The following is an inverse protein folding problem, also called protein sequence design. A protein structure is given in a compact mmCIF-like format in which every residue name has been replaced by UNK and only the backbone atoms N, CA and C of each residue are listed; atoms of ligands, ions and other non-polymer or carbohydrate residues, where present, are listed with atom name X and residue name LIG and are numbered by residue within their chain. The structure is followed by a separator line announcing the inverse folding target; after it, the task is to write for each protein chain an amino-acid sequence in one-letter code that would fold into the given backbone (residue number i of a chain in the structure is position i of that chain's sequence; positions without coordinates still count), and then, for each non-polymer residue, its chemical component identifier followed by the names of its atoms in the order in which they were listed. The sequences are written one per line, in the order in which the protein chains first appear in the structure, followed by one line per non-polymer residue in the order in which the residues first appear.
data_IF_449782090148
#
_entry.id   IF_449782090148
#
_cell.length_a   1.000
_cell.length_b   1.000
_cell.length_c   1.000
_cell.angle_alpha   90.00
_cell.angle_beta   90.00
_cell.angle_gamma   90.00
#
_symmetry.space_group_name_H-M   'P 1'
#
loop_
_entity.id
_entity.type
_entity.pdbx_description
1 polymer ?
#
# COMPACT_ATOMS: atom_id res chain seq x y z
N UNK A 1 6.41 -15.19 -5.03
CA UNK A 1 6.76 -13.96 -4.78
C UNK A 1 7.44 -13.72 -3.44
N UNK A 2 8.93 -14.42 -3.20
CA UNK A 2 9.19 -14.74 -1.65
C UNK A 2 9.80 -13.62 -1.29
N UNK A 3 9.36 -12.92 -0.24
CA UNK A 3 10.10 -12.09 0.56
C UNK A 3 10.53 -10.84 0.04
N UNK A 4 10.07 -10.09 -0.89
CA UNK A 4 9.81 -8.85 -1.07
C UNK A 4 8.88 -8.24 -1.12
N UNK A 5 8.40 -6.98 -0.30
CA UNK A 5 7.17 -6.57 -0.02
C UNK A 5 7.32 -4.58 -0.10
N UNK A 6 6.83 -4.29 -1.09
CA UNK A 6 6.51 -2.88 -0.62
C UNK A 6 5.37 -2.70 -0.52
N UNK A 7 5.65 -1.38 0.68
CA UNK A 7 4.39 -0.89 1.56
C UNK A 7 4.32 0.62 1.41
N UNK A 8 2.68 1.36 1.17
CA UNK A 8 2.50 2.48 0.85
C UNK A 8 1.90 2.84 2.55
N UNK A 9 2.17 4.23 3.00
CA UNK A 9 1.74 4.79 3.77
C UNK A 9 1.35 6.20 3.53
N UNK A 10 0.21 6.26 3.43
CA UNK A 10 -1.18 7.39 3.31
C UNK A 10 -1.60 7.73 4.46
N UNK A 11 -2.27 8.44 3.96
CA UNK A 11 -3.54 9.51 4.81
C UNK A 11 -4.73 9.72 3.81
N UNK A 12 -5.83 9.48 4.38
CA UNK A 12 -6.91 10.01 3.67
C UNK A 12 -7.18 11.51 3.52
N UNK A 13 -7.77 11.22 1.75
CA UNK A 13 -8.46 12.82 1.43
C UNK A 13 -9.58 13.13 2.15
N UNK A 14 -9.51 14.32 1.97
CA UNK A 14 -10.72 14.78 2.71
C UNK A 14 -12.51 14.37 2.32
N UNK A 15 -12.98 14.25 3.06
CA UNK A 15 -14.82 13.63 2.16
C UNK A 15 -14.41 11.98 2.04
N UNK A 16 -13.20 11.12 1.97
CA UNK A 16 -12.60 9.87 1.60
C UNK A 16 -13.62 8.78 3.02
N UNK A 17 -14.56 8.23 2.28
CA UNK A 17 -14.97 7.06 2.68
C UNK A 17 -13.75 5.73 2.80
N UNK A 18 -14.26 4.82 3.66
CA UNK A 18 -13.83 3.76 3.46
C UNK A 18 -14.17 2.93 2.64
N UNK A 19 -15.37 2.68 2.14
CA UNK A 19 -15.15 1.95 0.70
C UNK A 19 -14.63 2.22 -0.69
N UNK A 20 -14.20 3.90 -0.59
CA UNK A 20 -13.52 4.68 -1.37
C UNK A 20 -12.82 4.16 -1.63
N UNK A 21 -11.19 3.28 -0.29
CA UNK A 21 -10.21 3.27 -0.24
C UNK A 21 -10.23 1.85 -0.45
N UNK A 22 -11.05 0.93 0.04
CA UNK A 22 -11.35 -0.25 -0.55
C UNK A 22 -11.61 -0.77 -2.14
N UNK A 23 -12.22 0.19 -2.49
CA UNK A 23 -12.81 0.32 -3.73
C UNK A 23 -11.19 0.74 -4.55
N UNK A 24 -10.49 1.61 -4.04
CA UNK A 24 -9.13 1.87 -5.29
C UNK A 24 -8.24 0.81 -4.72
N UNK A 25 -8.20 0.05 -4.10
CA UNK A 25 -7.00 -0.58 -3.59
C UNK A 25 -7.15 -2.09 -4.39
N UNK A 26 -8.51 -2.59 -4.30
CA UNK A 26 -9.19 -3.37 -5.21
C UNK A 26 -9.16 -3.34 -6.56
N UNK A 27 -9.14 -1.99 -7.24
CA UNK A 27 -9.11 -1.91 -8.21
C UNK A 27 -7.37 -1.93 -8.95
N UNK A 28 -6.66 -1.35 -8.00
CA UNK A 28 -5.23 -1.42 -8.20
C UNK A 28 -4.79 -2.92 -8.46
N UNK A 29 -5.41 -3.40 -7.74
CA UNK A 29 -5.06 -5.07 -7.36
C UNK A 29 -5.33 -5.99 -8.56
N UNK A 30 -6.50 -5.39 -9.60
CA UNK A 30 -6.54 -6.09 -10.74
C UNK A 30 -6.08 -5.09 -11.62
N UNK A 31 -5.37 -4.20 -11.76
CA UNK A 31 -4.35 -3.55 -12.63
C UNK A 31 -2.98 -4.27 -12.67
N UNK A 32 -2.55 -4.58 -11.84
CA UNK A 32 -1.83 -5.16 -11.29
C UNK A 32 -1.63 -6.45 -11.00
N UNK A 33 -2.00 -7.37 -11.61
CA UNK A 33 -1.59 -8.78 -11.58
C UNK A 33 -0.20 -9.19 -11.01
N UNK A 34 0.61 -9.13 -11.61
CA UNK A 34 1.70 -9.54 -10.67
C UNK A 34 2.36 -8.98 -9.58
N UNK A 35 1.73 -8.32 -9.35
CA UNK A 35 1.30 -8.13 -7.28
C UNK A 35 0.19 -8.45 -6.73
N UNK A 36 0.91 -8.55 -5.18
CA UNK A 36 -0.40 -9.69 -4.79
C UNK A 36 -0.48 -8.29 -3.13
N UNK A 37 -2.08 -7.65 -2.92
CA UNK A 37 -2.15 -7.04 -2.37
C UNK A 37 -2.46 -8.02 -1.06
N UNK A 38 -1.58 -7.59 0.30
CA UNK A 38 -1.30 -8.49 0.88
C UNK A 38 -2.43 -8.16 2.35
N UNK A 39 -2.39 -6.96 2.60
CA UNK A 39 -2.76 -6.14 3.22
C UNK A 39 -3.27 -4.62 2.66
N UNK A 40 -4.33 -3.79 3.60
CA UNK A 40 -5.08 -2.44 3.53
C UNK A 40 -5.91 -2.43 4.63
N UNK A 41 -4.69 -1.32 5.59
CA UNK A 41 -4.90 -1.44 6.99
C UNK A 41 -5.17 0.19 7.13
N UNK A 42 -6.42 0.48 8.12
CA UNK A 42 -6.75 2.07 8.52
C UNK A 42 -6.66 2.16 10.12
N UNK A 43 -6.09 3.11 10.81
CA UNK A 43 -5.58 3.27 12.27
C UNK A 43 -7.08 3.38 12.78
N UNK A 44 -6.88 2.67 13.99
CA UNK A 44 -8.08 2.39 14.73
C UNK A 44 -7.62 3.38 16.28
N UNK A 45 -8.29 4.78 16.46
CA UNK A 45 -8.11 5.63 17.08
C UNK A 45 -6.57 6.42 16.75
N UNK A 46 -5.65 6.15 18.51
CA UNK A 46 -4.32 6.59 18.07
C UNK A 46 -3.59 5.03 18.20
N UNK A 47 -4.13 3.95 18.13
CA UNK A 47 -3.30 2.77 17.82
C UNK A 47 -3.40 2.38 16.16
N UNK A 48 -2.35 2.34 15.11
CA UNK A 48 -1.92 1.96 13.65
C UNK A 48 -1.21 3.20 13.06
N UNK A 49 -0.91 2.97 12.17
CA UNK A 49 0.45 3.58 11.26
C UNK A 49 -0.36 4.93 11.07
N UNK A 50 1.21 5.65 11.30
CA UNK A 50 1.10 7.00 10.90
C UNK A 50 2.16 7.45 9.76
N UNK A 51 1.24 8.06 8.88
CA UNK A 51 0.15 9.34 8.72
C UNK A 51 -1.34 8.14 9.39
N UNK A 52 -1.59 7.49 9.06
CA UNK A 52 -3.27 6.51 9.15
C UNK A 52 -3.24 5.42 8.65
N UNK A 53 -3.27 5.62 6.85
CA UNK A 53 -3.42 3.47 6.61
C UNK A 53 -2.01 3.59 6.05
N UNK A 54 -1.76 1.96 5.82
CA UNK A 54 -0.59 1.30 5.23
C UNK A 54 -1.54 0.09 4.54
N UNK A 55 -0.52 0.07 3.58
CA UNK A 55 -0.81 -0.75 2.52
C UNK A 55 0.23 -1.93 1.99
N UNK A 56 0.08 -2.98 1.91
CA UNK A 56 1.93 -4.05 1.99
C UNK A 56 1.22 -4.54 0.82
N UNK A 57 2.16 -4.32 -0.38
CA UNK A 57 1.98 -5.37 -1.46
C UNK A 57 3.24 -6.19 -1.58
N UNK A 58 2.99 -7.61 -2.05
CA UNK A 58 3.89 -8.65 -2.38
C UNK A 58 4.81 -8.15 -3.94
N UNK A 59 6.01 -8.23 -4.44
CA UNK A 59 5.92 -7.89 -4.80
C UNK A 59 7.01 -9.09 -6.11
N UNK A 60 7.27 -9.15 -7.20
CA UNK A 60 7.67 -10.00 -7.79
C UNK A 60 9.14 -10.12 -8.21
N UNK A 61 9.76 -8.68 -8.40
CA UNK A 61 11.02 -8.06 -8.28
C UNK A 61 11.19 -6.59 -8.16
N UNK A 62 12.27 -5.72 -7.48
CA UNK A 62 12.17 -4.41 -7.32
C UNK A 62 11.35 -3.56 -8.59
N UNK A 63 12.36 -4.01 -9.61
CA UNK A 63 11.39 -3.14 -10.61
C UNK A 63 10.28 -3.34 -10.88
N UNK A 64 9.28 -4.39 -10.37
CA UNK A 64 7.79 -4.40 -10.68
C UNK A 64 7.43 -3.06 -10.10
N UNK A 65 7.98 -2.63 -9.24
CA UNK A 65 7.68 -1.46 -8.30
C UNK A 65 7.28 -0.03 -8.79
N UNK A 66 7.85 -0.34 -10.36
CA UNK A 66 7.88 1.61 -11.15
C UNK A 66 6.92 1.73 -11.47
N UNK A 67 5.64 0.46 -11.64
CA UNK A 67 4.67 0.72 -12.26
C UNK A 67 3.84 1.42 -11.24
N UNK A 68 3.52 0.42 -9.92
CA UNK A 68 2.57 0.96 -9.00
C UNK A 68 3.01 1.91 -8.47
N UNK A 69 4.23 2.07 -8.21
CA UNK A 69 4.40 3.68 -7.47
C UNK A 69 3.78 4.59 -8.18
N UNK A 70 4.11 4.68 -9.81
CA UNK A 70 3.53 6.09 -10.41
C UNK A 70 2.01 6.27 -10.00
N UNK A 71 0.72 5.19 -9.90
CA UNK A 71 -0.40 5.35 -9.76
C UNK A 71 -0.18 6.30 -8.30
N UNK A 72 -0.07 6.47 -7.40
CA UNK A 72 0.03 6.79 -5.97
C UNK A 72 0.63 8.02 -6.56
N UNK A 73 1.60 8.38 -7.11
CA UNK A 73 2.20 9.62 -7.24
C UNK A 73 1.39 10.71 -8.25
N UNK A 74 0.72 10.60 -8.70
CA UNK A 74 -0.57 11.46 -9.53
C UNK A 74 -1.78 11.08 -8.73
N UNK A 75 -1.94 10.23 -7.97
CA UNK A 75 -3.49 10.51 -6.58
C UNK A 75 -3.41 11.03 -5.85
N UNK A 76 -4.37 12.26 -5.74
CA UNK A 76 -5.11 12.82 -4.32
C UNK A 76 -6.41 12.50 -3.65
N UNK A 77 -6.99 11.75 -4.48
CA UNK A 77 -7.97 10.93 -3.65
C UNK A 77 -8.61 9.21 -4.31
N UNK A 78 -9.02 8.34 -3.48
CA UNK A 78 -9.13 9.13 -1.66
C UNK A 78 -8.17 9.04 -0.78
N UNK A 79 -7.11 8.75 -1.70
CA UNK A 79 -5.73 8.70 -0.28
C UNK A 79 -4.98 9.62 -0.66
N UNK A 80 -4.22 10.06 0.00
CA UNK A 80 -2.44 10.92 -0.25
C UNK A 80 -1.55 9.94 -0.17
N UNK A 81 -1.28 9.58 -1.06
CA UNK A 81 0.44 8.86 -0.37
C UNK A 81 1.21 9.70 0.11
N UNK A 82 1.85 9.48 1.43
CA UNK A 82 2.89 10.28 1.96
C UNK A 82 4.57 9.55 2.27
N UNK A 83 3.98 8.20 1.98
CA UNK A 83 5.82 7.78 1.92
C UNK A 83 5.61 6.34 1.33
N UNK A 84 6.70 5.65 0.50
CA UNK A 84 6.47 4.34 0.28
C UNK A 84 8.44 3.62 0.77
N UNK A 85 7.84 2.47 1.04
CA UNK A 85 9.14 1.83 1.50
C UNK A 85 9.08 0.28 0.99
N UNK A 86 10.35 -0.26 0.55
CA UNK A 86 11.07 -1.40 0.43
C UNK A 86 11.24 -2.96 1.64
N UNK A 87 10.41 -3.58 1.54
CA UNK A 87 11.17 -4.83 2.91
C UNK A 87 11.56 -5.63 2.06
N UNK A 88 12.56 -6.76 3.12
CA UNK A 88 12.78 -7.89 2.65
C UNK A 88 12.35 -8.82 3.80
N UNK A 89 12.05 -9.97 3.20
CA UNK A 89 12.04 -11.40 4.40
C UNK A 89 10.84 -10.66 5.59
N UNK A 90 9.86 -10.10 5.49
CA UNK A 90 9.08 -9.64 6.39
C UNK A 90 8.32 -10.57 7.05
N UNK A 91 8.09 -10.30 8.53
CA UNK A 91 7.92 -11.32 9.29
C UNK A 91 8.97 -12.55 9.61
N UNK A 92 9.85 -12.79 9.17
CA UNK A 92 11.12 -13.87 9.39
C UNK A 92 11.93 -13.28 10.80
N UNK A 93 11.90 -13.96 11.45
CA UNK A 93 12.52 -13.40 12.79
C UNK A 93 14.17 -13.16 11.99
N UNK A 94 14.95 -11.64 12.06
CA UNK A 94 16.31 -11.80 12.15
C UNK A 94 16.47 -11.72 13.75
N UNK A 95 16.92 -13.19 14.06
CA UNK A 95 17.78 -13.04 15.36
C UNK A 95 19.28 -12.07 15.43
#
# INVERSE_FOLDING_TARGET
TKGRYYAEWFDLAPGASREGVIELFEARGGEHPDLELNLVVDRIGKLGPDPRGLAVWGVPSWAAVADIARDLDESEDPIRLVTASFYADFGQEQL
#
